data_IF_046345798876
#
_entry.id   IF_046345798876
#
_cell.length_a   1.000
_cell.length_b   1.000
_cell.length_c   1.000
_cell.angle_alpha   90.00
_cell.angle_beta   90.00
_cell.angle_gamma   90.00
#
_symmetry.space_group_name_H-M   'P 1'
#
loop_
_entity.id
_entity.type
_entity.pdbx_description
1 polymer ?
#
# COMPACT_ATOMS: atom_id res chain seq x y z
N UNK A 1 -27.36 20.73 -12.82
CA UNK A 1 -27.40 19.98 -11.05
C UNK A 1 -25.68 18.83 -11.62
N UNK A 2 -25.11 19.28 -10.48
CA UNK A 2 -23.47 18.40 -10.61
C UNK A 2 -24.40 16.76 -10.68
N UNK A 3 -23.17 16.20 -11.53
CA UNK A 3 -23.54 14.61 -11.24
C UNK A 3 -22.22 14.18 -10.46
N UNK A 4 -22.54 12.97 -9.49
CA UNK A 4 -21.93 11.92 -8.84
C UNK A 4 -20.34 11.60 -9.92
N UNK A 5 -20.98 10.91 -11.06
CA UNK A 5 -20.43 10.42 -12.07
C UNK A 5 -19.26 11.54 -12.83
N UNK A 6 -19.25 12.70 -12.46
CA UNK A 6 -18.56 13.90 -12.80
C UNK A 6 -17.65 14.60 -12.25
N UNK A 7 -17.92 14.31 -10.66
CA UNK A 7 -16.97 14.56 -9.48
C UNK A 7 -16.33 13.13 -9.29
N UNK A 8 -16.37 11.94 -9.71
CA UNK A 8 -15.14 11.04 -9.72
C UNK A 8 -14.45 11.04 -10.93
N UNK A 9 -14.63 11.46 -12.03
CA UNK A 9 -13.88 12.29 -13.35
C UNK A 9 -12.64 13.12 -12.71
N UNK A 10 -13.40 14.10 -12.07
CA UNK A 10 -12.72 15.48 -11.78
C UNK A 10 -11.59 14.95 -10.28
N UNK A 11 -12.16 13.84 -9.84
CA UNK A 11 -10.77 13.49 -9.07
C UNK A 11 -10.29 12.47 -9.33
N UNK A 12 -10.24 11.77 -10.23
CA UNK A 12 -9.42 10.74 -11.03
C UNK A 12 -8.53 11.87 -11.55
N UNK A 13 -8.80 13.03 -12.50
CA UNK A 13 -7.91 13.74 -13.18
C UNK A 13 -6.88 14.39 -12.24
N UNK A 14 -7.33 14.16 -11.03
CA UNK A 14 -6.57 15.21 -9.92
C UNK A 14 -5.39 14.16 -9.67
N UNK A 15 -6.28 12.89 -9.35
CA UNK A 15 -4.75 12.03 -8.54
C UNK A 15 -4.00 11.27 -9.77
N UNK A 16 -4.30 11.57 -11.12
CA UNK A 16 -3.25 10.51 -12.44
C UNK A 16 -2.86 12.04 -13.14
N UNK A 17 -3.06 13.29 -12.46
CA UNK A 17 -2.15 14.10 -13.81
C UNK A 17 -2.54 14.70 -14.90
N UNK A 18 -3.24 13.43 -15.55
CA UNK A 18 -3.69 13.43 -17.17
C UNK A 18 -4.92 12.41 -17.01
N UNK A 19 -5.13 13.25 -18.51
CA UNK A 19 -6.56 12.41 -18.87
C UNK A 19 -6.31 11.26 -19.73
N UNK A 20 -5.28 11.02 -20.33
CA UNK A 20 -5.19 9.71 -20.32
C UNK A 20 -4.77 8.64 -19.28
N UNK A 21 -4.02 8.87 -18.55
CA UNK A 21 -4.23 8.28 -16.90
C UNK A 21 -5.25 8.25 -16.50
N UNK A 22 -6.29 9.03 -16.14
CA UNK A 22 -7.55 8.89 -15.46
C UNK A 22 -8.70 8.32 -15.74
N UNK A 23 -8.50 8.10 -17.55
CA UNK A 23 -9.48 7.52 -18.44
C UNK A 23 -9.22 6.10 -18.43
N UNK A 24 -7.88 5.66 -18.32
CA UNK A 24 -7.47 4.49 -18.08
C UNK A 24 -7.60 4.05 -16.95
N UNK A 25 -7.72 4.65 -15.80
CA UNK A 25 -7.96 4.08 -14.04
C UNK A 25 -9.67 3.90 -14.08
N UNK A 26 -10.24 5.03 -14.98
CA UNK A 26 -11.90 4.81 -15.09
C UNK A 26 -12.50 3.81 -15.96
N UNK A 27 -11.85 3.01 -16.78
CA UNK A 27 -11.97 2.22 -17.82
C UNK A 27 -12.96 3.45 -18.89
N UNK A 28 -12.15 4.23 -19.11
CA UNK A 28 -12.82 5.16 -20.72
C UNK A 28 -12.30 5.81 -21.33
N UNK A 29 -12.44 6.19 -22.39
CA UNK A 29 -11.92 6.96 -23.19
C UNK A 29 -11.35 8.13 -22.97
N UNK A 30 -10.25 8.69 -23.25
CA UNK A 30 -9.70 10.36 -23.05
C UNK A 30 -10.95 11.46 -23.54
N UNK A 31 -11.50 10.93 -24.67
CA UNK A 31 -12.31 11.69 -25.16
C UNK A 31 -13.41 11.81 -24.14
N UNK A 32 -14.16 10.57 -24.10
CA UNK A 32 -15.40 10.80 -22.78
C UNK A 32 -15.06 11.59 -21.39
N UNK A 33 -13.93 11.56 -21.09
CA UNK A 33 -13.32 12.30 -20.01
C UNK A 33 -13.31 13.56 -20.48
N UNK A 34 -12.80 13.66 -21.54
CA UNK A 34 -12.54 14.93 -21.88
C UNK A 34 -14.27 15.84 -22.04
N UNK A 35 -15.02 15.43 -22.33
CA UNK A 35 -16.25 15.96 -22.38
C UNK A 35 -16.95 15.91 -21.46
N UNK A 36 -16.49 14.86 -19.86
CA UNK A 36 -17.47 15.17 -18.76
C UNK A 36 -17.18 16.16 -18.30
N UNK A 37 -15.87 16.35 -18.47
CA UNK A 37 -14.74 17.51 -17.52
C UNK A 37 -15.82 18.75 -18.22
N UNK A 38 -15.15 19.06 -19.77
CA UNK A 38 -16.03 20.14 -20.24
C UNK A 38 -17.71 20.62 -19.51
N UNK A 39 -18.26 19.35 -19.23
CA UNK A 39 -20.06 19.19 -19.03
C UNK A 39 -20.21 19.83 -17.81
N UNK A 40 -19.08 19.37 -16.74
CA UNK A 40 -18.79 19.49 -15.20
C UNK A 40 -17.97 21.51 -15.37
N UNK A 41 -17.21 21.79 -16.07
CA UNK A 41 -17.05 23.35 -16.30
C UNK A 41 -18.07 24.21 -16.42
N UNK A 42 -19.06 23.69 -17.50
CA UNK A 42 -20.10 24.45 -17.98
C UNK A 42 -21.31 24.57 -17.01
N UNK A 43 -21.42 24.00 -16.41
CA UNK A 43 -22.67 23.42 -15.32
C UNK A 43 -22.41 24.19 -13.87
N UNK A 44 -20.81 24.44 -13.73
CA UNK A 44 -20.35 24.77 -12.31
C UNK A 44 -19.96 26.48 -12.55
N UNK A 45 -19.60 26.63 -14.36
CA UNK A 45 -19.45 27.99 -14.82
C UNK A 45 -18.16 28.40 -14.91
N UNK A 46 -17.16 27.49 -14.11
CA UNK A 46 -15.99 28.00 -14.35
C UNK A 46 -14.94 27.07 -14.43
N UNK A 47 -13.56 26.73 -15.08
CA UNK A 47 -12.54 26.26 -14.84
C UNK A 47 -12.27 25.60 -14.10
N UNK A 48 -12.36 24.27 -14.39
CA UNK A 48 -11.82 23.22 -13.16
C UNK A 48 -10.59 22.95 -13.30
N UNK A 49 -9.98 22.47 -14.59
CA UNK A 49 -8.64 21.93 -14.66
C UNK A 49 -7.90 22.53 -15.95
N UNK A 50 -7.07 23.16 -16.07
CA UNK A 50 -5.65 23.67 -16.55
C UNK A 50 -4.68 22.30 -16.92
N UNK A 51 -4.70 22.35 -18.44
CA UNK A 51 -3.85 21.70 -19.40
C UNK A 51 -2.33 22.19 -20.04
N UNK A 52 -1.68 21.73 -19.36
CA UNK A 52 -0.29 22.07 -19.64
C UNK A 52 0.81 20.97 -20.57
N UNK A 53 1.59 21.43 -20.85
CA UNK A 53 3.21 20.64 -21.32
C UNK A 53 3.21 19.70 -20.41
N UNK A 54 2.71 19.53 -18.83
CA UNK A 54 3.39 18.69 -18.24
C UNK A 54 2.00 17.70 -17.58
N UNK A 55 1.04 17.83 -17.89
CA UNK A 55 -0.32 17.37 -17.88
C UNK A 55 -1.41 18.00 -17.54
N UNK A 56 -2.41 17.91 -16.86
CA UNK A 56 -3.46 18.59 -15.90
C UNK A 56 -3.38 18.87 -14.74
N UNK A 57 -3.72 19.85 -14.21
CA UNK A 57 -3.99 20.55 -12.88
C UNK A 57 -5.35 21.21 -12.82
N UNK A 58 -5.52 21.37 -11.30
CA UNK A 58 -6.71 22.12 -11.10
C UNK A 58 -6.76 23.15 -10.46
N UNK A 59 -7.25 23.99 -11.31
CA UNK A 59 -7.65 25.46 -10.66
C UNK A 59 -8.19 25.75 -9.53
N UNK A 60 -7.98 27.11 -8.51
CA UNK A 60 -8.53 26.88 -7.82
C UNK A 60 -9.76 26.62 -7.14
N UNK A 61 -10.91 26.46 -8.55
CA UNK A 61 -11.93 26.44 -8.36
C UNK A 61 -12.15 24.69 -8.48
N UNK A 62 -11.29 23.98 -9.25
CA UNK A 62 -11.04 22.90 -9.43
C UNK A 62 -10.58 22.56 -7.95
N UNK A 63 -9.62 22.83 -7.41
CA UNK A 63 -9.44 22.29 -5.82
C UNK A 63 -10.45 22.67 -4.96
N UNK A 64 -11.96 23.93 -4.92
CA UNK A 64 -12.72 23.75 -4.10
C UNK A 64 -13.63 22.93 -4.11
N UNK A 65 -13.76 22.34 -5.31
CA UNK A 65 -14.67 21.41 -5.97
C UNK A 65 -14.39 20.20 -5.58
N UNK A 66 -13.32 19.91 -5.94
CA UNK A 66 -12.49 18.61 -5.25
C UNK A 66 -12.88 17.95 -3.81
N UNK A 67 -12.39 19.07 -3.27
CA UNK A 67 -12.69 19.32 -1.71
C UNK A 67 -14.08 19.02 -1.38
N UNK A 68 -15.59 19.47 -1.76
CA UNK A 68 -16.76 18.54 -1.77
C UNK A 68 -17.18 17.55 -2.24
N UNK A 69 -16.09 17.08 -3.61
CA UNK A 69 -16.56 15.99 -4.02
C UNK A 69 -16.07 14.45 -3.68
N UNK A 70 -14.85 14.86 -2.68
CA UNK A 70 -14.52 13.50 -1.82
C UNK A 70 -15.49 13.94 -0.92
N UNK A 71 -16.19 14.52 -0.16
CA UNK A 71 -17.13 14.33 0.65
C UNK A 71 -18.62 14.17 0.15
N UNK A 72 -18.98 14.23 -0.59
CA UNK A 72 -19.90 13.97 -1.44
C UNK A 72 -20.18 12.26 -1.84
N UNK A 73 -18.79 11.76 -2.18
CA UNK A 73 -18.52 10.78 -2.60
C UNK A 73 -18.10 9.78 -1.47
N UNK A 74 -18.10 10.07 -0.51
CA UNK A 74 -17.94 8.91 0.62
C UNK A 74 -18.79 8.93 1.07
N UNK A 75 -19.80 10.14 1.13
CA UNK A 75 -21.26 9.81 1.50
C UNK A 75 -22.05 8.55 0.84
N UNK A 76 -22.14 8.54 -0.58
CA UNK A 76 -22.67 8.01 -1.58
C UNK A 76 -21.81 6.32 -1.13
N UNK A 77 -20.65 5.87 -0.60
CA UNK A 77 -20.26 4.64 -0.40
C UNK A 77 -20.60 4.41 1.13
N UNK A 78 -20.89 5.37 2.08
CA UNK A 78 -21.70 5.22 3.13
C UNK A 78 -23.14 5.01 2.68
N UNK A 79 -23.98 5.49 2.20
CA UNK A 79 -25.33 5.18 1.82
C UNK A 79 -24.98 3.84 1.07
N UNK A 80 -24.35 3.48 -0.11
CA UNK A 80 -24.36 1.51 -0.53
C UNK A 80 -23.95 1.14 0.67
N UNK A 81 -23.37 1.33 1.60
CA UNK A 81 -22.51 0.01 2.67
C UNK A 81 -23.81 -0.01 3.56
N UNK A 82 -24.97 0.81 3.83
CA UNK A 82 -25.77 1.23 4.67
C UNK A 82 -27.29 0.06 3.87
N UNK A 83 -27.39 0.75 2.83
CA UNK A 83 -28.50 -0.10 2.12
C UNK A 83 -27.63 -1.93 1.96
N UNK A 84 -26.56 -2.64 1.83
CA UNK A 84 -26.27 -3.40 1.40
C UNK A 84 -26.53 -4.25 2.99
N UNK A 85 -26.40 -3.65 4.12
CA UNK A 85 -26.66 -3.90 5.43
C UNK A 85 -28.04 -4.20 5.45
N UNK A 86 -28.91 -3.30 5.28
CA UNK A 86 -30.23 -3.44 5.06
C UNK A 86 -30.87 -4.92 4.22
N UNK A 87 -30.29 -5.12 3.69
CA UNK A 87 -30.80 -6.50 2.59
C UNK A 87 -30.21 -8.25 3.40
N UNK A 88 -31.02 -8.89 3.85
CA UNK A 88 -30.92 -10.34 4.50
C UNK A 88 -29.87 -10.99 3.45
N UNK A 89 -28.72 -11.46 4.54
CA UNK A 89 -27.79 -12.03 3.72
C UNK A 89 -26.76 -11.83 3.12
N UNK A 90 -25.74 -12.05 4.01
CA UNK A 90 -24.10 -11.35 3.69
C UNK A 90 -23.24 -12.16 2.73
N UNK A 91 -23.08 -12.04 1.47
CA UNK A 91 -22.86 -12.82 0.52
C UNK A 91 -22.23 -11.83 -1.00
N UNK A 92 -20.95 -12.18 -1.16
CA UNK A 92 -20.42 -11.67 -2.01
C UNK A 92 -19.16 -11.54 -2.02
N UNK A 93 -18.04 -10.73 -3.00
CA UNK A 93 -16.97 -11.06 -3.24
C UNK A 93 -16.46 -9.26 -2.94
N UNK A 94 -15.50 -9.75 -1.92
CA UNK A 94 -13.96 -8.72 -1.60
C UNK A 94 -13.05 -8.67 -2.34
N UNK A 95 -12.32 -7.84 -2.87
CA UNK A 95 -11.41 -7.79 -4.38
C UNK A 95 -10.41 -6.60 -3.19
N UNK A 96 -8.87 -7.40 -2.43
CA UNK A 96 -7.79 -6.88 -1.88
C UNK A 96 -6.62 -7.47 -3.12
N UNK A 97 -6.06 -6.16 -2.70
CA UNK A 97 -5.15 -5.79 -3.19
C UNK A 97 -3.81 -5.88 -1.64
N UNK A 98 -2.64 -6.14 -1.92
CA UNK A 98 -1.95 -6.99 -1.04
C UNK A 98 -0.51 -7.29 -1.85
N UNK A 99 0.73 -6.86 -0.85
CA UNK A 99 2.29 -7.00 -1.36
C UNK A 99 2.58 -8.61 -0.70
N UNK A 100 3.21 -9.28 -1.49
CA UNK A 100 3.29 -11.05 -1.01
C UNK A 100 3.61 -11.23 0.53
N UNK A 101 4.65 -10.48 1.29
CA UNK A 101 4.62 -10.92 2.62
C UNK A 101 3.60 -10.21 3.07
N UNK A 102 2.53 -9.90 3.10
CA UNK A 102 1.43 -8.77 3.53
C UNK A 102 0.26 -9.91 3.41
N UNK A 103 0.31 -10.28 2.07
CA UNK A 103 -0.52 -11.88 2.04
C UNK A 103 -0.68 -12.97 2.82
N UNK A 104 1.35 -13.57 2.71
CA UNK A 104 1.46 -14.71 3.91
C UNK A 104 0.99 -14.27 5.24
N UNK A 105 1.23 -12.92 5.48
CA UNK A 105 1.08 -12.85 7.26
C UNK A 105 0.03 -12.45 7.87
N UNK A 106 -0.68 -11.56 7.35
CA UNK A 106 -2.27 -11.11 7.07
C UNK A 106 -3.27 -12.04 6.56
N UNK A 107 -2.82 -11.51 5.30
CA UNK A 107 -4.02 -11.85 4.55
C UNK A 107 -4.66 -13.47 4.64
N UNK A 108 -3.62 -14.23 4.42
CA UNK A 108 -4.23 -15.68 3.95
C UNK A 108 -4.74 -16.28 5.20
N UNK A 109 -3.96 -16.04 6.80
CA UNK A 109 -4.83 -16.65 8.12
C UNK A 109 -6.39 -15.58 8.21
N UNK A 110 -6.29 -14.29 7.81
CA UNK A 110 -7.64 -13.98 7.88
C UNK A 110 -8.64 -14.62 7.06
N UNK A 111 -8.14 -15.13 5.91
CA UNK A 111 -9.29 -16.16 4.72
C UNK A 111 -9.58 -17.19 5.45
N UNK A 112 -8.58 -17.84 6.38
CA UNK A 112 -9.07 -19.09 7.09
C UNK A 112 -9.71 -19.04 7.88
N UNK A 113 -10.37 -17.61 8.71
CA UNK A 113 -10.94 -17.18 9.75
C UNK A 113 -12.40 -16.94 9.03
N UNK A 114 -12.21 -16.11 8.36
CA UNK A 114 -13.13 -15.54 7.36
C UNK A 114 -14.20 -17.36 6.73
N UNK A 115 -13.23 -18.27 6.25
CA UNK A 115 -14.41 -19.40 5.80
C UNK A 115 -15.06 -19.80 6.94
N UNK A 116 -14.50 -19.47 7.89
CA UNK A 116 -15.61 -20.43 9.34
C UNK A 116 -16.57 -19.31 9.88
N UNK A 117 -16.45 -17.62 10.06
CA UNK A 117 -17.16 -17.01 10.54
C UNK A 117 -17.84 -15.95 9.54
N UNK A 118 -17.31 -15.69 7.94
CA UNK A 118 -18.27 -15.46 6.91
C UNK A 118 -18.17 -15.91 5.52
N UNK A 119 -18.72 -17.28 5.50
CA UNK A 119 -18.61 -18.37 4.68
C UNK A 119 -19.54 -17.96 3.60
N UNK A 120 -20.23 -16.53 3.73
CA UNK A 120 -20.83 -15.86 2.34
C UNK A 120 -20.26 -14.83 1.67
N UNK A 121 -18.76 -14.80 2.24
CA UNK A 121 -17.93 -13.94 1.58
C UNK A 121 -16.66 -14.42 0.81
N UNK A 122 -16.61 -14.36 -0.26
CA UNK A 122 -15.80 -14.42 -1.14
C UNK A 122 -14.83 -13.51 -1.62
N UNK A 123 -13.56 -13.74 -0.80
CA UNK A 123 -11.81 -13.05 -1.40
C UNK A 123 -11.46 -13.35 -2.32
N UNK A 124 -10.96 -12.18 -3.03
CA UNK A 124 -9.73 -12.52 -4.29
C UNK A 124 -8.80 -11.39 -4.17
N UNK A 125 -7.56 -12.11 -4.43
CA UNK A 125 -6.29 -11.27 -3.60
C UNK A 125 -5.49 -10.91 -4.92
N UNK A 126 -5.53 -9.65 -5.20
CA UNK A 126 -4.39 -9.60 -6.40
C UNK A 126 -2.99 -9.05 -5.72
N UNK A 127 -1.66 -9.37 -6.40
CA UNK A 127 -0.30 -9.34 -5.58
C UNK A 127 -0.71 -7.61 -6.31
N UNK A 128 0.14 -7.04 -5.33
CA UNK A 128 0.31 -5.26 -5.41
C UNK A 128 1.04 -5.05 -4.66
N UNK A 129 2.01 -3.80 -4.38
CA UNK A 129 3.13 -3.69 -4.36
C UNK A 129 2.24 -2.40 -3.51
N UNK A 130 3.25 -1.42 -2.40
CA UNK A 130 1.99 -0.29 -1.95
C UNK A 130 1.36 0.84 -2.68
N UNK A 131 2.43 1.49 -3.52
CA UNK A 131 2.31 2.53 -4.44
C UNK A 131 1.61 2.53 -5.39
N UNK A 132 0.84 1.06 -5.42
CA UNK A 132 0.37 0.69 -6.62
C UNK A 132 -1.40 0.55 -6.36
N UNK A 133 -1.45 -0.31 -4.87
CA UNK A 133 -2.07 -1.32 -4.24
C UNK A 133 -3.13 0.19 -3.66
N UNK A 134 -2.91 1.08 -2.99
CA UNK A 134 -3.72 2.61 -2.65
C UNK A 134 -4.32 2.82 -3.66
N UNK A 135 -3.92 3.30 -4.81
CA UNK A 135 -4.46 3.67 -6.01
C UNK A 135 -5.17 3.27 -6.03
N UNK A 136 -5.24 1.80 -6.63
CA UNK A 136 -6.23 0.84 -7.02
C UNK A 136 -7.64 0.74 -6.05
N UNK A 137 -7.40 0.93 -4.57
CA UNK A 137 -8.85 1.70 -3.87
C UNK A 137 -9.43 3.08 -4.66
N UNK A 138 -8.62 3.87 -4.55
CA UNK A 138 -9.29 5.01 -5.22
C UNK A 138 -10.05 4.90 -6.47
N UNK A 139 -9.34 3.99 -7.27
CA UNK A 139 -9.68 4.01 -8.60
C UNK A 139 -10.89 2.60 -8.64
N UNK A 140 -11.82 2.04 -7.80
CA UNK A 140 -12.42 1.16 -7.60
C UNK A 140 -11.92 -0.07 -8.63
N UNK A 141 -10.90 -0.28 -8.36
CA UNK A 141 -10.34 -1.67 -9.10
C UNK A 141 -10.14 -2.66 -7.99
N UNK A 142 -9.85 -2.64 -6.90
CA UNK A 142 -10.00 -2.91 -5.60
C UNK A 142 -10.76 -2.18 -4.25
N UNK A 143 -11.42 -3.67 -3.49
CA UNK A 143 -12.22 -3.20 -2.46
C UNK A 143 -11.48 -2.66 -1.18
N UNK A 144 -10.50 -3.28 -0.87
CA UNK A 144 -9.38 -3.30 0.26
C UNK A 144 -7.66 -3.20 -0.71
N UNK A 145 -6.77 -2.40 0.37
CA UNK A 145 -5.21 -2.55 -0.23
C UNK A 145 -4.72 -2.66 1.26
N UNK A 146 -3.62 -3.73 1.14
CA UNK A 146 -2.90 -3.83 2.64
C UNK A 146 -1.53 -3.27 1.84
N UNK A 147 -1.24 -2.07 2.59
CA UNK A 147 0.26 -1.52 2.09
C UNK A 147 1.03 -1.02 3.34
N UNK A 148 1.88 -0.67 2.79
CA UNK A 148 3.27 -0.19 3.77
C UNK A 148 3.18 1.42 3.72
N UNK A 149 3.64 1.93 5.14
CA UNK A 149 3.84 3.39 4.94
C UNK A 149 5.18 3.82 4.26
N UNK A 150 5.08 4.85 3.07
CA UNK A 150 6.34 5.83 2.31
C UNK A 150 5.74 6.97 2.42
N UNK A 151 6.86 7.86 1.94
CA UNK A 151 6.94 9.33 1.72
C UNK A 151 5.74 9.44 0.52
N UNK A 152 4.92 8.96 -0.36
CA UNK A 152 4.39 9.22 -1.26
C UNK A 152 3.01 8.77 -0.68
N UNK A 153 2.39 8.00 0.36
CA UNK A 153 1.34 7.67 0.66
C UNK A 153 0.48 8.52 0.60
N UNK A 154 -0.61 8.52 0.68
CA UNK A 154 -1.92 9.15 1.08
C UNK A 154 -1.84 9.44 2.74
N UNK A 155 -1.47 10.86 3.19
CA UNK A 155 -1.78 11.23 4.69
C UNK A 155 -2.95 10.35 5.55
N UNK A 156 -2.60 10.27 6.28
CA UNK A 156 -3.31 9.74 7.42
C UNK A 156 -5.28 10.27 7.66
N UNK A 157 -4.48 12.21 7.08
CA UNK A 157 -6.22 12.81 7.37
C UNK A 157 -6.65 12.41 5.80
N UNK A 158 -6.01 11.85 4.83
CA UNK A 158 -7.17 12.25 3.52
C UNK A 158 -8.22 11.25 3.34
N UNK A 159 -8.89 12.49 3.42
CA UNK A 159 -10.50 12.10 3.40
C UNK A 159 -10.83 11.12 1.98
N UNK A 160 -9.87 10.58 1.58
CA UNK A 160 -10.78 10.03 0.04
C UNK A 160 -10.39 8.57 1.02
N UNK A 161 -9.74 8.18 1.86
CA UNK A 161 -9.83 6.66 2.46
C UNK A 161 -9.84 6.92 3.85
N UNK A 162 -10.13 5.37 4.41
CA UNK A 162 -10.07 4.99 5.89
C UNK A 162 -8.99 4.47 6.14
N UNK A 163 -8.01 4.50 6.61
CA UNK A 163 -6.69 3.78 7.19
C UNK A 163 -7.06 2.90 8.06
N UNK A 164 -6.76 1.64 8.56
CA UNK A 164 -6.86 0.51 9.55
C UNK A 164 -5.45 0.13 9.86
N UNK A 165 -4.79 0.62 11.15
CA UNK A 165 -3.05 -0.11 11.36
C UNK A 165 -3.51 -1.42 11.19
N UNK A 166 -2.41 -1.97 10.91
CA UNK A 166 -2.46 -3.37 11.07
C UNK A 166 -1.17 -3.71 12.25
N UNK A 167 0.02 -3.64 11.74
CA UNK A 167 1.15 -3.69 12.16
C UNK A 167 1.63 -2.96 11.99
N UNK A 168 3.25 -3.02 12.79
CA UNK A 168 4.74 -2.47 12.57
C UNK A 168 5.40 -3.44 12.50
N UNK A 169 6.83 -3.63 12.05
CA UNK A 169 7.87 -4.84 11.95
C UNK A 169 8.83 -3.87 11.85
N UNK A 170 10.50 -4.55 12.56
CA UNK A 170 11.50 -3.99 12.45
C UNK A 170 12.19 -4.60 10.92
N UNK A 171 13.03 -4.07 10.62
CA UNK A 171 14.30 -5.21 9.55
C UNK A 171 14.94 -5.54 10.50
N UNK A 172 15.62 -6.47 9.80
CA UNK A 172 17.11 -7.17 10.51
C UNK A 172 18.09 -7.11 9.39
N UNK A 173 19.26 -7.24 9.57
CA UNK A 173 20.51 -7.64 8.38
C UNK A 173 20.79 -9.20 8.20
N UNK A 174 20.44 -8.98 7.00
CA UNK A 174 21.05 -10.44 6.53
C UNK A 174 22.30 -10.25 5.47
N UNK A 175 22.99 -11.00 6.10
CA UNK A 175 24.71 -10.89 5.85
C UNK A 175 25.26 -12.88 5.18
N UNK A 176 26.04 -12.33 4.41
CA UNK A 176 26.80 -13.78 3.70
C UNK A 176 27.40 -14.19 5.36
N UNK A 177 26.86 -15.86 5.28
CA UNK A 177 27.70 -16.71 6.42
C UNK A 177 29.03 -16.27 6.86
N UNK A 178 29.79 -15.92 5.61
CA UNK A 178 31.49 -15.76 5.96
C UNK A 178 31.77 -13.91 6.65
N UNK A 179 30.63 -13.05 6.18
CA UNK A 179 30.93 -11.89 6.12
C UNK A 179 31.48 -11.64 7.73
N UNK A 180 32.50 -10.60 8.18
CA UNK A 180 33.10 -9.95 9.23
C UNK A 180 32.24 -9.53 10.45
N UNK A 181 31.13 -9.53 10.04
CA UNK A 181 30.19 -9.18 11.30
C UNK A 181 29.50 -10.18 11.54
N UNK A 182 29.50 -11.60 11.12
CA UNK A 182 28.62 -12.70 11.31
C UNK A 182 28.54 -13.36 12.23
N UNK A 183 29.43 -12.72 13.29
CA UNK A 183 29.40 -13.73 14.59
C UNK A 183 29.23 -12.76 15.95
N UNK A 184 28.85 -11.52 15.51
CA UNK A 184 27.97 -10.38 16.25
C UNK A 184 26.66 -10.77 16.59
N UNK A 185 25.86 -10.09 18.04
CA UNK A 185 24.72 -10.51 18.49
C UNK A 185 24.26 -9.79 17.42
N UNK A 186 24.39 -8.54 17.41
CA UNK A 186 23.89 -7.51 16.97
C UNK A 186 24.53 -6.65 15.75
N UNK A 187 24.16 -5.46 14.69
CA UNK A 187 24.94 -5.24 13.60
C UNK A 187 24.21 -3.60 13.43
N UNK A 188 25.16 -2.21 13.51
CA UNK A 188 24.84 -0.94 13.20
C UNK A 188 24.91 -1.14 11.69
N UNK A 189 23.87 -0.28 10.97
CA UNK A 189 23.92 0.06 9.92
C UNK A 189 25.16 0.65 9.63
N UNK A 190 25.94 1.35 9.80
CA UNK A 190 27.27 2.35 9.51
C UNK A 190 28.19 1.18 10.16
N UNK A 191 28.00 0.20 10.16
CA UNK A 191 29.16 -0.80 10.00
C UNK A 191 29.11 -1.21 8.46
N UNK A 192 27.95 -1.43 7.95
CA UNK A 192 27.84 -1.96 6.70
C UNK A 192 27.97 -1.24 5.70
N UNK A 193 28.53 -0.04 5.64
CA UNK A 193 28.53 1.38 4.81
C UNK A 193 29.47 1.02 3.77
N UNK A 194 30.16 -0.15 3.75
CA UNK A 194 31.15 -0.01 2.69
C UNK A 194 31.17 -1.18 1.64
N UNK A 195 30.02 -2.06 2.29
CA UNK A 195 29.28 -3.36 1.87
C UNK A 195 28.62 -3.18 0.55
N UNK A 196 28.92 -3.88 -0.46
CA UNK A 196 27.94 -3.85 -1.27
C UNK A 196 26.40 -4.42 -1.00
N UNK A 197 25.38 -3.58 -1.34
CA UNK A 197 23.64 -3.92 -0.93
C UNK A 197 23.06 -4.46 -1.79
N UNK A 198 21.79 -5.39 -1.20
CA UNK A 198 20.81 -5.90 -2.41
C UNK A 198 19.28 -5.25 -1.47
N UNK A 199 18.77 -4.86 -2.10
CA UNK A 199 17.65 -4.00 -1.89
C UNK A 199 16.42 -3.86 -2.56
N UNK A 200 15.31 -3.33 -2.73
CA UNK A 200 13.99 -3.70 -3.19
C UNK A 200 14.47 -2.25 -4.56
N UNK A 201 13.43 -2.49 -5.57
CA UNK A 201 13.68 -1.33 -6.32
C UNK A 201 13.38 -0.15 -6.35
N UNK A 202 13.87 1.25 -6.78
CA UNK A 202 13.02 2.48 -6.21
C UNK A 202 12.20 2.38 -6.78
N UNK A 203 10.87 3.16 -6.06
CA UNK A 203 9.32 3.28 -5.53
C UNK A 203 8.39 2.05 -4.92
N UNK A 204 9.33 1.13 -4.44
CA UNK A 204 9.46 0.27 -3.59
C UNK A 204 8.95 0.60 -2.09
N UNK A 205 8.14 1.15 -1.18
CA UNK A 205 8.35 1.05 -0.09
C UNK A 205 9.67 0.93 0.63
N UNK A 206 9.75 -0.48 1.05
CA UNK A 206 10.65 -0.83 1.36
C UNK A 206 12.25 -0.43 1.28
N UNK A 207 12.40 -0.33 -0.12
CA UNK A 207 13.66 0.83 -0.62
C UNK A 207 13.93 1.91 -0.26
N UNK A 208 12.64 3.04 0.39
CA UNK A 208 13.10 4.07 1.28
C UNK A 208 13.16 3.34 2.22
N UNK A 209 12.34 2.68 3.08
CA UNK A 209 13.15 2.45 4.36
C UNK A 209 14.54 1.88 4.44
N UNK A 210 15.06 1.36 3.82
CA UNK A 210 16.41 1.01 3.59
C UNK A 210 17.39 1.86 3.16
N UNK A 211 17.31 2.99 2.26
CA UNK A 211 17.74 4.09 1.88
C UNK A 211 17.81 5.16 3.35
N UNK A 212 16.51 5.75 3.54
CA UNK A 212 16.59 6.18 4.74
C UNK A 212 17.34 5.71 6.35
N UNK A 213 17.36 4.29 6.62
CA UNK A 213 18.33 3.81 7.55
C UNK A 213 19.67 4.08 6.96
N UNK A 214 19.83 3.75 6.09
CA UNK A 214 22.00 4.15 5.37
C UNK A 214 22.21 5.46 5.14
N UNK A 215 21.10 6.36 4.84
CA UNK A 215 21.49 8.30 5.64
C UNK A 215 21.89 8.31 6.87
N UNK A 216 20.37 7.84 7.56
CA UNK A 216 20.54 8.38 9.31
C UNK A 216 22.05 7.42 9.70
N UNK A 217 22.75 6.21 9.36
CA UNK A 217 23.29 5.71 9.32
C UNK A 217 25.02 6.53 8.86
N UNK A 218 24.54 8.10 8.04
CA UNK A 218 25.61 8.72 7.52
C UNK A 218 26.31 8.28 6.58
N UNK A 219 25.44 7.32 5.41
CA UNK A 219 25.97 6.95 4.21
C UNK A 219 24.85 6.19 3.50
N UNK A 220 25.23 6.69 1.86
CA UNK A 220 24.53 6.40 0.74
C UNK A 220 25.07 4.50 0.49
N UNK A 221 23.61 3.70 0.03
CA UNK A 221 24.04 2.10 0.31
C UNK A 221 24.52 2.23 -1.53
N UNK A 222 25.71 1.29 -2.00
CA UNK A 222 26.05 0.82 -2.66
C UNK A 222 25.39 -0.62 -3.35
N UNK A 223 24.06 0.39 -4.03
CA UNK A 223 22.96 -0.90 -4.47
C UNK A 223 23.05 -1.45 -5.58
N UNK A 224 23.78 -2.77 -5.81
CA UNK A 224 24.17 -3.37 -6.85
C UNK A 224 23.33 -4.31 -7.16
N UNK A 225 22.41 -4.70 -6.44
CA UNK A 225 21.45 -5.44 -7.07
C UNK A 225 20.17 -5.49 -6.42
N UNK A 226 18.74 -5.87 -7.21
CA UNK A 226 18.04 -5.24 -6.63
C UNK A 226 16.62 -6.37 -7.14
N UNK A 227 15.71 -6.42 -5.62
CA UNK A 227 15.16 -7.08 -6.33
C UNK A 227 13.81 -7.13 -5.05
N UNK A 228 12.76 -6.96 -5.17
CA UNK A 228 11.12 -6.61 -4.59
C UNK A 228 10.91 -8.17 -4.29
N UNK A 229 11.70 -9.60 -4.35
CA UNK A 229 11.29 -10.54 -3.84
C UNK A 229 12.21 -10.71 -2.61
N UNK A 230 12.10 -10.84 -1.55
CA UNK A 230 13.15 -10.97 -0.22
C UNK A 230 13.38 -12.51 -0.12
N UNK A 231 12.66 -13.33 -0.79
CA UNK A 231 13.36 -14.59 -1.07
C UNK A 231 14.85 -14.40 -2.01
N UNK A 232 14.85 -14.07 -3.56
CA UNK A 232 15.97 -13.64 -4.27
C UNK A 232 17.00 -12.59 -3.58
N UNK A 233 16.84 -11.67 -2.43
CA UNK A 233 17.13 -11.16 -1.72
C UNK A 233 18.36 -11.87 -0.92
N UNK A 234 17.39 -12.86 -0.06
CA UNK A 234 18.49 -13.75 0.88
C UNK A 234 19.29 -14.86 -0.10
N UNK A 235 18.45 -14.52 -1.31
CA UNK A 235 19.81 -16.21 -1.83
C UNK A 235 20.92 -15.51 -2.34
N UNK A 236 20.89 -13.87 -3.32
CA UNK A 236 21.79 -13.19 -3.60
C UNK A 236 22.94 -12.94 -2.21
N UNK A 237 22.14 -12.42 -1.23
CA UNK A 237 23.47 -12.52 -0.01
C UNK A 237 23.60 -14.07 0.83
N UNK A 238 23.42 -15.33 0.35
CA UNK A 238 23.63 -16.56 0.21
C UNK A 238 24.84 -16.92 -0.38
N UNK A 239 24.79 -16.17 -1.54
CA UNK A 239 25.77 -16.18 -2.30
C UNK A 239 27.33 -14.88 -2.85
N UNK A 240 26.86 -14.57 -1.40
CA UNK A 240 28.30 -13.35 -1.29
C UNK A 240 28.40 -12.14 -2.03
N UNK A 241 26.93 -11.89 -2.73
CA UNK A 241 26.54 -10.90 -3.41
C UNK A 241 26.45 -9.71 -3.05
N UNK A 242 26.56 -9.45 -1.65
CA UNK A 242 26.14 -8.11 -0.44
C UNK A 242 25.31 -8.38 0.66
N UNK A 243 25.34 -7.50 1.54
CA UNK A 243 24.03 -7.23 2.17
C UNK A 243 22.99 -6.77 2.25
N UNK A 244 22.16 -6.97 3.30
CA UNK A 244 20.36 -6.42 2.41
C UNK A 244 19.69 -6.20 4.11
N UNK A 245 18.93 -5.33 4.51
CA UNK A 245 17.77 -4.98 4.82
C UNK A 245 16.56 -5.66 4.89
N UNK A 246 16.00 -7.07 5.45
CA UNK A 246 14.71 -7.40 5.31
C UNK A 246 13.67 -7.52 6.45
N UNK A 247 12.35 -7.30 5.91
CA UNK A 247 11.69 -6.98 7.10
C UNK A 247 11.49 -8.70 7.88
N UNK A 248 11.35 -8.83 9.22
CA UNK A 248 11.61 -9.92 10.22
C UNK A 248 10.36 -10.79 9.68
N UNK A 249 9.34 -10.32 9.52
CA UNK A 249 8.71 -11.28 9.06
C UNK A 249 8.60 -11.88 7.97
N UNK A 250 9.21 -11.51 6.54
CA UNK A 250 9.64 -12.34 5.28
C UNK A 250 10.50 -13.12 5.64
N UNK A 251 11.54 -13.58 6.34
CA UNK A 251 12.69 -14.14 6.93
C UNK A 251 12.25 -15.09 7.24
N UNK A 252 10.40 -15.35 8.08
CA UNK A 252 10.08 -16.60 8.07
C UNK A 252 9.67 -17.52 7.33
N UNK A 253 10.04 -18.78 8.17
CA UNK A 253 9.77 -20.12 7.32
C UNK A 253 10.68 -19.94 5.68
N UNK A 254 11.76 -19.47 5.55
CA UNK A 254 12.87 -19.08 4.46
C UNK A 254 13.41 -20.41 4.51
N UNK A 255 14.01 -20.70 3.66
CA UNK A 255 15.66 -20.75 3.89
C UNK A 255 16.44 -20.35 3.98
N UNK A 256 17.29 -20.00 5.33
CA UNK A 256 18.18 -19.31 5.43
C UNK A 256 20.04 -19.87 4.82
N UNK A 257 20.46 -21.07 3.58
CA UNK A 257 21.26 -21.38 3.76
C UNK A 257 22.00 -20.08 2.90
N UNK A 258 23.69 -20.29 3.68
CA UNK A 258 24.62 -19.04 3.40
C UNK A 258 24.19 -18.07 3.85
N UNK A 259 23.54 -17.78 4.54
CA UNK A 259 22.80 -16.10 5.49
C UNK A 259 22.95 -16.48 6.88
N UNK A 260 23.70 -15.47 8.17
CA UNK A 260 23.10 -14.81 9.27
C UNK A 260 21.97 -13.84 8.99
N UNK A 261 21.01 -14.18 10.03
CA UNK A 261 19.99 -12.93 10.13
C UNK A 261 20.72 -12.74 11.80
N UNK A 262 20.58 -10.83 11.57
CA UNK A 262 21.51 -10.27 12.92
C UNK A 262 20.18 -9.27 12.79
N UNK A 263 19.67 -8.75 14.10
CA UNK A 263 19.08 -7.70 14.69
C UNK A 263 19.91 -6.43 14.32
N UNK A 264 19.39 -5.04 13.84
CA UNK A 264 19.91 -3.98 13.89
C UNK A 264 20.32 -2.81 15.54
N UNK A 265 21.40 -2.49 15.40
CA UNK A 265 21.51 -2.39 16.64
C UNK A 265 20.75 -1.01 17.07
N UNK A 266 20.21 -0.59 18.31
CA UNK A 266 19.96 0.51 18.32
C UNK A 266 18.46 0.88 18.10
N UNK A 267 17.45 1.64 17.23
CA UNK A 267 16.64 2.08 16.46
C UNK A 267 16.33 1.25 14.86
N UNK A 268 16.04 0.00 15.03
CA UNK A 268 15.91 -1.05 13.45
C UNK A 268 15.10 0.06 12.68
N UNK A 269 15.48 0.16 11.71
CA UNK A 269 14.17 0.44 10.57
C UNK A 269 12.89 0.41 10.79
N UNK A 270 11.88 0.11 10.76
CA UNK A 270 10.39 -0.19 10.49
C UNK A 270 10.00 -0.07 9.72
N UNK A 271 9.22 -0.68 8.96
CA UNK A 271 7.77 -0.40 8.19
C UNK A 271 6.67 -0.69 9.08
N UNK A 272 5.84 0.29 8.90
CA UNK A 272 4.13 -0.08 9.02
C UNK A 272 3.28 -0.17 7.62
N UNK A 273 2.33 -0.99 8.74
CA UNK A 273 1.35 -1.72 7.46
C UNK A 273 -0.03 -1.11 8.13
N UNK A 274 -0.52 -1.12 6.99
CA UNK A 274 -2.44 -1.01 7.27
C UNK A 274 -2.76 -1.01 6.10
N UNK A 275 -4.09 -1.43 6.51
CA UNK A 275 -5.36 -1.79 5.47
C UNK A 275 -5.85 -0.26 5.29
N UNK A 276 -6.28 0.14 3.76
CA UNK A 276 -6.59 0.50 3.29
C UNK A 276 -8.44 0.45 2.36
N UNK A 277 -9.00 1.33 2.74
CA UNK A 277 -10.59 1.14 2.27
C UNK A 277 -10.98 2.84 1.32
N UNK A 278 -11.72 2.69 0.63
CA UNK A 278 -12.82 4.20 0.50
C UNK A 278 -13.08 4.69 1.61
N UNK A 279 -13.03 5.90 1.94
CA UNK A 279 -13.82 6.86 2.86
C UNK A 279 -15.40 6.84 2.63
N UNK A 280 -15.83 5.79 4.06
CA UNK A 280 -17.36 5.62 4.14
C UNK A 280 -17.50 4.10 3.33
N UNK A 281 -17.13 3.44 2.90
CA UNK A 281 -16.80 1.75 3.19
C UNK A 281 -16.73 1.13 3.81
N UNK A 282 -15.92 1.39 5.27
CA UNK A 282 -15.25 1.20 6.28
C UNK A 282 -16.47 0.02 7.04
N UNK A 283 -17.16 0.48 6.68
CA UNK A 283 -19.01 -0.02 7.55
C UNK A 283 -19.42 -1.09 6.05
N UNK A 284 -19.22 -1.20 5.10
CA UNK A 284 -20.05 -1.96 4.08
C UNK A 284 -19.92 -3.78 4.81
N UNK A 285 -20.96 -4.77 4.53
CA UNK A 285 -21.31 -5.80 5.97
C UNK A 285 -20.47 -6.88 5.00
N UNK A 286 -19.70 -6.52 3.65
CA UNK A 286 -19.02 -7.41 2.98
C UNK A 286 -17.17 -6.68 3.57
N UNK A 287 -16.97 -5.76 3.80
CA UNK A 287 -15.75 -5.09 3.65
C UNK A 287 -15.16 -5.34 5.64
N UNK A 288 -16.16 -4.90 5.70
CA UNK A 288 -15.99 -5.10 7.74
C UNK A 288 -15.49 -6.20 8.16
N UNK A 289 -16.22 -7.59 7.77
CA UNK A 289 -15.53 -8.98 8.56
C UNK A 289 -14.01 -9.11 8.08
N UNK A 290 -13.66 -8.31 6.51
CA UNK A 290 -12.40 -8.52 5.92
C UNK A 290 -11.32 -7.81 6.98
N UNK A 291 -12.13 -6.53 7.10
CA UNK A 291 -11.24 -5.64 7.97
C UNK A 291 -10.74 -6.61 9.41
N UNK A 292 -11.88 -6.91 10.11
CA UNK A 292 -11.80 -7.36 11.60
C UNK A 292 -10.89 -8.73 11.60
N UNK A 293 -10.85 -9.47 10.47
CA UNK A 293 -10.34 -10.91 10.45
C UNK A 293 -8.57 -10.34 10.38
N UNK A 294 -8.48 -9.72 9.36
CA UNK A 294 -6.98 -8.93 9.22
C UNK A 294 -6.89 -7.98 10.45
N UNK A 295 -7.42 -7.39 11.21
CA UNK A 295 -7.16 -6.99 12.46
C UNK A 295 -6.80 -8.16 13.46
N UNK A 296 -7.36 -8.12 13.59
CA UNK A 296 -7.15 -9.91 14.95
C UNK A 296 -6.40 -11.01 14.41
N UNK A 297 -5.90 -10.59 12.98
CA UNK A 297 -4.49 -11.73 12.96
C UNK A 297 -3.35 -10.90 12.99
N UNK A 298 -3.43 -9.67 12.99
CA UNK A 298 -2.32 -8.28 12.72
C UNK A 298 -2.13 -8.79 14.34
N UNK A 299 -3.00 -8.60 15.57
CA UNK A 299 -2.50 -8.51 16.70
C UNK A 299 -1.87 -9.05 17.29
N UNK A 300 -2.22 -10.56 16.86
CA UNK A 300 -1.86 -11.81 17.28
C UNK A 300 -0.39 -11.67 16.63
N UNK A 301 0.17 -11.45 15.33
CA UNK A 301 1.68 -11.82 15.01
C UNK A 301 1.98 -10.50 15.70
N UNK A 302 1.69 -9.46 15.87
CA UNK A 302 2.34 -7.78 16.70
C UNK A 302 2.94 -8.59 17.87
N UNK A 303 1.84 -9.59 18.76
CA UNK A 303 2.21 -10.17 19.95
C UNK A 303 3.62 -11.01 19.80
N UNK A 304 3.68 -11.73 18.68
CA UNK A 304 5.00 -12.72 18.79
C UNK A 304 5.95 -11.53 17.96
N UNK A 305 5.77 -10.97 18.01
CA UNK A 305 6.98 -9.77 17.31
C UNK A 305 7.72 -9.47 18.62
N UNK A 306 6.86 -9.29 19.51
CA UNK A 306 7.64 -8.97 21.26
C UNK A 306 7.81 -9.96 21.77
N UNK A 307 7.76 -10.91 21.83
CA UNK A 307 8.59 -11.93 22.67
C UNK A 307 9.82 -12.78 22.04
#
# INVERSE_FOLDING_TARGET
>A
MIDARRLRILRAVADHRTVTAAAAALYLTPSAVSQQLAALEQETGHRLVERGARGARLTAAGEILLSHANVVLAQLERAEAELADYGAGVAGTVTVAAFATGIGLVLAPALTELARTAPGIRVKVQDAEGDASVPMVLDRQVDVAVAVEYRGAPAEDDRRLTRVPLYSEPFDAVLPVDHRLADQDQVAVADLAKDPWIGPYPGNPCHEVVVLACEFAGFEPRLEHSSDDFRAVVALAGADAGVALVPRSALRGMELSGVVVRPVEGSAPTRRVFAAVRQGAEGHPLIRPVLDAMEAVAVREAGLARA
#
